data_IF_202299630607
#
_entry.id   IF_202299630607
#
_cell.length_a   1.000
_cell.length_b   1.000
_cell.length_c   1.000
_cell.angle_alpha   90.00
_cell.angle_beta   90.00
_cell.angle_gamma   90.00
#
_symmetry.space_group_name_H-M   'P 1'
#
loop_
_entity.id
_entity.type
_entity.pdbx_description
1 polymer ?
#
# COMPACT_ATOMS: atom_id res chain seq x y z
N UNK A 1 20.33 -1.20 -1.69
CA UNK A 1 18.87 -0.17 -1.48
C UNK A 1 18.26 -0.21 -0.57
N UNK A 2 17.58 1.18 0.08
CA UNK A 2 16.79 1.73 1.01
C UNK A 2 15.65 0.73 0.92
N UNK A 3 15.56 0.49 2.22
CA UNK A 3 14.36 -0.15 2.62
C UNK A 3 13.13 -0.04 1.89
N UNK A 4 12.87 1.45 1.06
CA UNK A 4 11.68 1.86 0.74
C UNK A 4 11.37 0.95 -0.88
N UNK A 5 13.23 0.98 -1.51
CA UNK A 5 13.46 0.94 -2.27
C UNK A 5 12.80 -0.90 -2.97
N UNK A 6 12.85 -1.47 -1.64
CA UNK A 6 12.67 -3.01 -2.08
C UNK A 6 11.18 -3.20 -2.20
N UNK A 7 10.01 -2.76 -1.95
CA UNK A 7 8.54 -2.14 -2.28
C UNK A 7 8.13 -2.17 -3.68
N UNK A 8 9.02 -1.95 -4.55
CA UNK A 8 9.17 -1.35 -6.08
C UNK A 8 8.53 -2.64 -6.93
N UNK A 9 8.27 -2.82 -7.97
CA UNK A 9 7.83 -3.65 -8.84
C UNK A 9 9.11 -4.32 -9.26
N UNK A 10 8.81 -5.92 -9.37
CA UNK A 10 10.36 -6.15 -10.21
C UNK A 10 11.08 -5.26 -11.84
N UNK A 11 9.80 -5.01 -12.10
CA UNK A 11 10.16 -3.41 -13.27
C UNK A 11 11.46 -2.99 -12.96
N UNK A 12 10.52 -1.72 -12.20
CA UNK A 12 11.04 -0.35 -10.71
C UNK A 12 12.57 -0.89 -10.51
N UNK A 13 12.31 -1.78 -10.20
CA UNK A 13 13.70 -2.65 -9.51
C UNK A 13 14.67 -2.50 -10.54
N UNK A 14 14.66 -3.38 -11.47
CA UNK A 14 15.40 -3.40 -12.56
C UNK A 14 15.53 -2.02 -12.91
N UNK A 15 14.72 -1.50 -13.25
CA UNK A 15 14.99 -0.14 -13.64
C UNK A 15 16.12 1.01 -13.24
N UNK A 16 16.06 0.56 -11.54
CA UNK A 16 16.19 1.48 -10.70
C UNK A 16 18.22 1.39 -11.06
N UNK A 17 17.93 -0.09 -10.96
CA UNK A 17 19.57 -0.62 -11.09
C UNK A 17 20.03 -0.23 -12.58
N UNK A 18 19.48 0.07 -13.61
CA UNK A 18 19.79 0.58 -14.38
C UNK A 18 20.32 2.09 -14.23
N UNK A 19 19.54 2.69 -14.02
CA UNK A 19 19.47 3.85 -13.29
C UNK A 19 20.76 4.72 -12.49
N UNK A 20 21.09 3.55 -11.32
CA UNK A 20 21.92 3.43 -10.79
C UNK A 20 23.38 3.30 -10.88
N UNK A 21 23.29 2.08 -11.66
CA UNK A 21 24.76 1.98 -12.62
C UNK A 21 25.12 3.21 -13.88
N UNK A 22 24.21 3.66 -14.25
CA UNK A 22 24.37 4.72 -15.76
C UNK A 22 24.85 6.02 -14.45
N UNK A 23 24.22 6.14 -13.79
CA UNK A 23 24.69 7.19 -12.29
C UNK A 23 25.82 7.36 -11.92
N UNK A 24 26.35 5.99 -11.47
CA UNK A 24 27.37 5.95 -10.62
C UNK A 24 28.81 6.13 -12.03
N UNK A 25 28.53 5.79 -13.30
CA UNK A 25 29.49 5.92 -15.04
C UNK A 25 28.95 6.97 -15.42
N UNK A 26 28.35 8.11 -15.29
CA UNK A 26 27.71 8.81 -15.86
C UNK A 26 29.16 9.31 -17.07
N UNK A 27 30.01 9.95 -16.47
CA UNK A 27 31.13 10.62 -17.06
C UNK A 27 31.74 9.77 -18.27
N UNK A 28 31.82 8.14 -18.17
CA UNK A 28 32.65 7.35 -18.82
C UNK A 28 31.39 6.83 -20.12
N UNK A 29 30.19 6.99 -19.56
CA UNK A 29 29.02 6.19 -20.26
C UNK A 29 28.35 7.44 -21.24
N UNK A 30 28.57 8.76 -21.38
CA UNK A 30 27.76 9.58 -22.02
C UNK A 30 28.33 9.63 -23.46
N UNK A 31 29.94 9.51 -23.88
CA UNK A 31 30.71 9.71 -24.61
C UNK A 31 31.21 8.75 -25.29
N UNK A 32 30.70 7.26 -24.62
CA UNK A 32 31.24 6.13 -25.22
C UNK A 32 29.82 5.14 -25.95
N UNK A 33 30.57 4.30 -26.54
CA UNK A 33 29.14 3.26 -27.11
C UNK A 33 28.89 2.33 -25.73
N UNK A 34 27.87 2.02 -25.37
CA UNK A 34 27.69 1.64 -24.25
C UNK A 34 26.25 0.63 -24.36
N UNK A 35 26.76 -0.86 -24.30
CA UNK A 35 25.40 -2.38 -23.96
C UNK A 35 25.34 -2.17 -22.81
N UNK A 36 23.98 -1.94 -22.35
CA UNK A 36 23.55 -2.29 -20.53
C UNK A 36 22.81 -3.83 -21.16
N UNK A 37 23.11 -4.93 -20.29
CA UNK A 37 22.42 -5.81 -20.22
C UNK A 37 21.62 -6.01 -19.31
N UNK A 38 20.33 -6.66 -19.63
CA UNK A 38 19.18 -7.02 -18.45
C UNK A 38 18.93 -7.96 -18.53
N UNK A 39 18.05 -9.18 -17.44
CA UNK A 39 16.99 -9.63 -17.22
C UNK A 39 16.02 -9.55 -17.14
N UNK A 40 15.19 -8.14 -17.33
CA UNK A 40 14.38 -7.35 -17.84
C UNK A 40 13.73 -6.89 -19.03
N UNK A 41 12.94 -8.22 -19.63
CA UNK A 41 12.74 -7.80 -21.49
C UNK A 41 12.06 -6.35 -21.35
N UNK A 42 11.62 -5.95 -20.22
CA UNK A 42 10.53 -4.53 -20.42
C UNK A 42 11.67 -3.40 -20.69
N UNK A 43 12.55 -3.86 -20.44
CA UNK A 43 13.55 -2.39 -20.21
C UNK A 43 14.25 -2.06 -21.49
N UNK A 44 14.18 -3.12 -22.84
CA UNK A 44 14.67 -2.81 -23.77
C UNK A 44 13.46 -1.74 -24.56
N UNK A 45 12.66 -1.48 -23.98
CA UNK A 45 11.69 -0.83 -25.13
C UNK A 45 11.54 0.79 -24.55
N UNK A 46 12.48 1.26 -23.26
CA UNK A 46 12.38 2.52 -22.61
C UNK A 46 12.17 3.53 -23.33
N UNK A 47 12.93 3.87 -24.49
CA UNK A 47 12.87 4.93 -25.09
C UNK A 47 10.88 4.81 -26.31
N UNK A 48 10.69 3.19 -26.33
CA UNK A 48 9.40 3.86 -27.24
C UNK A 48 7.94 3.74 -26.11
N UNK A 49 8.18 3.32 -24.90
CA UNK A 49 6.76 3.66 -23.77
C UNK A 49 6.73 5.41 -24.06
N UNK A 50 7.58 6.36 -23.69
CA UNK A 50 7.29 7.48 -23.76
C UNK A 50 6.57 7.93 -24.59
N UNK A 51 6.68 7.50 -26.21
CA UNK A 51 6.14 7.71 -27.36
C UNK A 51 4.78 7.14 -27.01
N UNK A 52 4.21 6.27 -26.47
CA UNK A 52 2.97 5.44 -26.48
C UNK A 52 2.16 5.66 -25.11
N UNK A 53 2.79 6.07 -23.88
CA UNK A 53 1.77 6.67 -22.94
C UNK A 53 3.14 7.90 -22.32
N UNK A 54 1.86 9.09 -22.06
CA UNK A 54 2.68 9.54 -21.40
C UNK A 54 2.75 9.25 -19.75
N UNK A 55 4.34 9.05 -19.34
CA UNK A 55 4.61 8.49 -17.93
C UNK A 55 4.53 9.77 -17.09
N UNK A 56 4.23 9.51 -15.86
CA UNK A 56 4.14 10.57 -14.61
C UNK A 56 5.18 9.87 -13.52
N UNK A 57 5.94 11.56 -12.69
CA UNK A 57 6.44 10.79 -11.66
C UNK A 57 7.92 10.61 -11.97
N UNK A 58 7.88 9.13 -11.40
CA UNK A 58 9.76 8.79 -11.18
C UNK A 58 9.66 7.87 -12.60
N UNK A 59 9.20 7.58 -12.72
CA UNK A 59 9.89 6.74 -14.27
C UNK A 59 10.22 7.48 -15.55
N UNK A 60 8.87 8.66 -15.25
CA UNK A 60 9.29 10.07 -16.38
C UNK A 60 10.23 10.43 -16.49
N UNK A 61 11.34 10.74 -15.14
CA UNK A 61 12.39 11.05 -14.26
C UNK A 61 14.10 10.21 -14.61
N UNK A 62 13.79 8.59 -14.50
CA UNK A 62 14.56 7.80 -14.93
C UNK A 62 14.74 7.57 -16.42
N UNK A 63 13.56 7.89 -17.50
CA UNK A 63 13.66 7.68 -18.35
C UNK A 63 14.60 9.22 -19.42
N UNK A 64 13.99 10.23 -18.70
CA UNK A 64 14.78 11.34 -19.08
C UNK A 64 16.17 11.46 -18.44
N UNK A 65 16.51 11.07 -17.43
CA UNK A 65 18.23 10.77 -16.95
C UNK A 65 18.44 10.18 -17.92
N UNK A 66 18.16 8.35 -18.71
CA UNK A 66 18.68 7.90 -19.50
C UNK A 66 18.89 8.32 -20.68
N UNK A 67 17.71 8.92 -21.57
CA UNK A 67 17.90 10.10 -22.29
C UNK A 67 19.19 11.09 -22.87
N UNK A 68 19.56 11.10 -21.43
CA UNK A 68 20.84 11.99 -21.33
C UNK A 68 22.19 10.94 -22.31
N UNK A 69 21.91 9.92 -22.18
CA UNK A 69 23.00 8.83 -22.78
C UNK A 69 23.01 8.66 -24.06
N UNK A 70 22.88 8.74 -25.16
CA UNK A 70 22.63 8.90 -26.42
C UNK A 70 23.21 7.51 -27.30
N UNK A 71 24.29 7.22 -26.93
CA UNK A 71 24.96 5.64 -27.30
C UNK A 71 24.62 4.86 -26.46
N UNK A 72 24.01 4.91 -25.75
CA UNK A 72 23.32 3.38 -24.61
C UNK A 72 22.56 2.22 -25.81
N UNK A 73 22.74 0.99 -25.36
CA UNK A 73 22.15 0.32 -26.13
C UNK A 73 21.43 -0.90 -24.77
N UNK A 74 20.28 -1.09 -24.51
CA UNK A 74 19.75 -1.82 -23.43
C UNK A 74 19.48 -3.33 -24.41
N UNK A 75 20.17 -4.35 -23.90
CA UNK A 75 19.91 -5.65 -24.56
C UNK A 75 19.37 -6.74 -23.80
N UNK A 76 18.51 -7.30 -23.67
CA UNK A 76 18.08 -8.46 -23.07
C UNK A 76 19.31 -9.45 -23.07
N UNK A 77 18.99 -10.45 -21.96
CA UNK A 77 20.01 -11.49 -21.84
C UNK A 77 19.29 -12.29 -21.16
N UNK A 78 18.89 -12.91 -21.79
CA UNK A 78 18.12 -14.68 -20.57
C UNK A 78 19.19 -15.35 -20.08
N UNK A 79 19.58 -15.08 -18.73
CA UNK A 79 19.96 -16.12 -17.98
C UNK A 79 20.22 -17.51 -18.22
N UNK A 80 21.53 -17.73 -18.66
CA UNK A 80 22.08 -19.27 -18.95
C UNK A 80 21.38 -20.67 -18.20
N UNK A 81 20.54 -21.07 -18.70
CA UNK A 81 19.91 -22.25 -18.40
C UNK A 81 21.15 -23.18 -18.05
N UNK A 82 20.83 -23.01 -16.67
CA UNK A 82 21.43 -24.31 -15.67
C UNK A 82 21.49 -25.73 -16.68
N UNK A 83 21.83 -26.63 -17.14
CA UNK A 83 21.42 -27.67 -17.87
C UNK A 83 20.50 -28.80 -17.18
N UNK A 84 19.37 -29.18 -17.54
CA UNK A 84 18.78 -30.31 -17.56
C UNK A 84 20.04 -32.03 -17.84
N UNK A 85 20.50 -32.43 -16.62
CA UNK A 85 20.69 -33.80 -16.73
C UNK A 85 19.92 -34.84 -15.37
N UNK A 86 19.30 -35.65 -15.42
CA UNK A 86 19.34 -36.82 -14.93
C UNK A 86 17.70 -36.88 -13.93
N UNK A 87 16.47 -37.25 -14.43
CA UNK A 87 16.71 -39.11 -15.09
C UNK A 87 15.76 -39.64 -13.82
N UNK A 88 14.84 -40.06 -15.15
CA UNK A 88 13.47 -41.19 -14.90
C UNK A 88 13.30 -41.73 -13.36
N UNK A 89 12.73 -41.50 -12.43
CA UNK A 89 11.50 -43.13 -11.72
C UNK A 89 10.01 -42.51 -12.50
N UNK A 90 9.63 -43.25 -13.16
CA UNK A 90 8.45 -43.83 -13.09
C UNK A 90 7.82 -45.19 -12.05
N UNK A 91 7.27 -44.35 -11.17
CA UNK A 91 6.71 -45.95 -10.29
C UNK A 91 5.08 -45.82 -10.12
N UNK A 92 4.49 -46.71 -11.16
CA UNK A 92 3.14 -46.88 -11.56
C UNK A 92 2.65 -48.04 -10.06
N UNK A 93 1.92 -48.37 -9.39
CA UNK A 93 1.37 -49.49 -8.74
C UNK A 93 -0.35 -49.06 -8.20
N UNK A 94 -1.43 -49.36 -9.46
CA UNK A 94 -2.14 -50.12 -8.97
C UNK A 94 -2.72 -49.99 -7.43
N UNK A 95 -3.83 -50.42 -6.80
CA UNK A 95 -4.94 -50.38 -7.41
C UNK A 95 -6.18 -51.13 -6.24
N UNK A 96 -7.59 -51.22 -6.88
CA UNK A 96 -8.36 -51.93 -6.20
C UNK A 96 -9.55 -50.70 -4.87
N UNK A 97 -10.65 -50.49 -4.99
CA UNK A 97 -11.91 -50.99 -5.99
C UNK A 97 -12.23 -51.69 -4.87
N UNK A 98 -13.99 -51.79 -5.02
CA UNK A 98 -14.71 -52.40 -4.08
C UNK A 98 -15.37 -50.91 -3.17
N UNK A 99 -16.64 -50.84 -3.24
CA UNK A 99 -17.97 -51.47 -3.96
C UNK A 99 -18.84 -51.00 -3.02
N UNK A 100 -19.76 -50.11 -3.75
CA UNK A 100 -21.42 -49.69 -3.39
C UNK A 100 -22.19 -51.47 -2.97
N UNK A 101 -23.21 -51.37 -2.11
CA UNK A 101 -24.27 -50.61 -2.78
C UNK A 101 -25.63 -49.93 -1.29
N UNK A 102 -26.51 -49.31 -1.89
CA UNK A 102 -27.40 -48.84 -1.64
C UNK A 102 -28.69 -50.21 -1.24
N UNK A 103 -29.19 -49.72 0.14
CA UNK A 103 -30.74 -50.82 -0.12
C UNK A 103 -31.90 -50.04 0.65
N UNK A 104 -32.71 -50.07 -0.50
CA UNK A 104 -33.94 -49.04 0.14
C UNK A 104 -35.32 -50.59 1.56
N UNK A 105 -35.56 -50.29 2.19
CA UNK A 105 -36.63 -50.44 2.98
C UNK A 105 -37.24 -50.05 4.15
N UNK A 106 -38.95 -49.37 3.80
CA UNK A 106 -39.57 -49.71 5.32
C UNK A 106 -40.73 -50.59 5.35
N UNK A 107 -41.75 -50.85 5.65
CA UNK A 107 -41.92 -50.51 7.11
C UNK A 107 -42.13 -52.01 7.66
N UNK A 108 -42.32 -51.75 9.06
CA UNK A 108 -43.87 -52.37 9.36
C UNK A 108 -43.97 -51.54 10.94
N UNK A 109 -46.23 -51.47 11.06
CA UNK A 109 -46.68 -50.78 12.09
C UNK A 109 -46.33 -51.55 13.07
N UNK A 110 -46.94 -50.84 14.25
CA UNK A 110 -47.32 -52.04 16.03
C UNK A 110 -47.21 -50.49 16.15
N UNK A 111 -48.88 -50.38 17.47
CA UNK A 111 -49.51 -49.94 17.91
C UNK A 111 -49.20 -49.75 19.72
N UNK A 112 -49.45 -48.49 20.03
CA UNK A 112 -49.06 -48.49 21.40
C UNK A 112 -49.42 -46.93 22.07
N UNK A 113 -50.74 -46.91 22.50
CA UNK A 113 -51.36 -45.36 23.22
C UNK A 113 -50.53 -45.20 24.76
N UNK A 114 -50.06 -43.72 24.98
CA UNK A 114 -50.23 -42.89 25.86
C UNK A 114 -50.36 -41.38 26.08
N UNK A 115 -50.99 -40.77 26.30
CA UNK A 115 -51.81 -39.32 26.08
C UNK A 115 -50.72 -38.60 27.37
N UNK A 116 -51.00 -37.45 27.61
CA UNK A 116 -49.61 -36.53 27.36
C UNK A 116 -49.40 -36.14 29.16
N UNK A 117 -47.86 -35.98 28.99
CA UNK A 117 -47.37 -35.35 30.33
C UNK A 117 -46.92 -33.82 29.69
N UNK A 118 -47.97 -33.27 30.69
CA UNK A 118 -47.30 -31.65 30.81
C UNK A 118 -45.93 -31.55 31.56
N UNK A 119 -44.69 -31.43 30.86
CA UNK A 119 -43.93 -30.50 32.13
C UNK A 119 -44.05 -28.90 31.77
N UNK A 120 -43.02 -28.38 32.73
CA UNK A 120 -43.58 -27.04 33.36
C UNK A 120 -43.38 -25.93 32.47
N UNK A 121 -44.41 -25.20 32.63
CA UNK A 121 -44.01 -23.85 32.19
C UNK A 121 -43.14 -23.12 32.80
N UNK A 122 -41.50 -22.78 32.58
CA UNK A 122 -40.71 -22.47 32.96
C UNK A 122 -41.23 -20.52 32.62
N UNK A 123 -41.29 -19.83 33.67
CA UNK A 123 -41.71 -18.21 33.75
C UNK A 123 -41.27 -17.77 32.74
N UNK A 124 -41.81 -17.25 31.44
CA UNK A 124 -41.54 -16.15 31.00
C UNK A 124 -41.16 -14.77 31.58
N UNK A 125 -39.86 -14.22 31.80
CA UNK A 125 -39.58 -13.34 32.29
C UNK A 125 -40.05 -12.06 31.61
N UNK A 126 -41.65 -11.41 31.70
CA UNK A 126 -42.04 -10.78 31.22
C UNK A 126 -41.32 -9.58 31.02
N UNK A 127 -41.21 -8.54 29.53
CA UNK A 127 -40.25 -7.65 29.71
C UNK A 127 -41.37 -6.53 29.73
N UNK A 128 -40.89 -5.72 30.03
CA UNK A 128 -41.88 -4.28 29.84
C UNK A 128 -41.53 -3.67 28.93
N UNK A 129 -41.58 -2.63 28.33
CA UNK A 129 -41.67 -1.78 27.19
C UNK A 129 -40.86 -0.62 27.99
N UNK A 130 -40.56 -0.49 29.08
CA UNK A 130 -39.93 0.29 29.88
C UNK A 130 -38.07 -0.29 30.05
N UNK A 131 -38.58 -1.59 29.94
CA UNK A 131 -37.18 -2.33 30.26
C UNK A 131 -36.73 -2.26 28.86
N UNK A 132 -36.83 -2.52 27.66
CA UNK A 132 -36.35 -2.62 26.26
C UNK A 132 -35.79 -1.23 25.88
N UNK A 133 -36.57 0.52 26.07
CA UNK A 133 -36.04 1.16 26.19
C UNK A 133 -34.85 1.56 26.84
N UNK A 134 -34.82 1.38 28.02
CA UNK A 134 -33.95 1.23 29.11
C UNK A 134 -32.03 0.73 28.92
N UNK A 135 -32.88 -0.49 28.34
CA UNK A 135 -31.28 -1.03 27.40
C UNK A 135 -31.09 -0.58 26.01
N UNK A 136 -31.96 -0.13 25.32
CA UNK A 136 -31.70 0.42 23.89
C UNK A 136 -30.73 2.14 24.40
N UNK A 137 -31.40 2.60 25.36
CA UNK A 137 -30.40 4.14 25.69
C UNK A 137 -29.35 3.51 26.18
N UNK A 138 -29.62 2.20 26.89
CA UNK A 138 -28.22 2.14 27.98
C UNK A 138 -26.98 2.16 26.53
N UNK A 139 -27.55 1.14 25.47
CA UNK A 139 -26.87 0.80 24.19
C UNK A 139 -25.52 2.33 23.59
N UNK A 140 -26.84 2.97 23.54
CA UNK A 140 -26.50 4.17 22.81
C UNK A 140 -25.51 5.36 23.30
N UNK A 141 -25.36 5.00 25.13
CA UNK A 141 -24.77 5.78 25.67
C UNK A 141 -23.44 5.11 25.79
N UNK A 142 -22.73 3.67 25.80
CA UNK A 142 -22.03 3.18 25.79
C UNK A 142 -21.56 2.51 24.06
N UNK A 143 -21.04 3.63 23.19
CA UNK A 143 -20.67 3.27 22.09
C UNK A 143 -21.42 2.57 21.41
N UNK A 144 -22.83 2.27 21.62
CA UNK A 144 -23.61 1.88 20.90
C UNK A 144 -23.52 -0.21 20.90
N UNK A 145 -22.55 -0.18 22.18
CA UNK A 145 -22.52 -1.93 22.52
C UNK A 145 -23.38 -2.02 23.78
N UNK A 146 -23.83 -2.95 23.91
CA UNK A 146 -24.68 -3.44 25.32
C UNK A 146 -23.94 -4.85 25.68
N UNK A 147 -23.34 -4.75 26.41
CA UNK A 147 -22.47 -6.34 26.64
C UNK A 147 -23.08 -6.87 27.73
N UNK A 148 -23.00 -7.89 28.08
CA UNK A 148 -23.89 -8.88 29.40
C UNK A 148 -23.20 -8.41 30.64
N UNK A 149 -22.21 -8.22 30.73
CA UNK A 149 -21.40 -7.27 32.24
C UNK A 149 -22.42 -5.73 32.20
N UNK A 150 -22.20 -5.38 31.61
CA UNK A 150 -22.77 -3.91 31.80
C UNK A 150 -24.10 -4.09 32.40
N UNK A 151 -25.33 -4.71 31.57
CA UNK A 151 -26.59 -5.33 32.23
C UNK A 151 -26.84 -5.83 33.62
N UNK A 152 -25.46 -6.99 34.06
CA UNK A 152 -25.59 -8.18 35.17
C UNK A 152 -25.06 -6.71 36.37
N UNK A 153 -24.09 -4.89 35.91
CA UNK A 153 -23.91 -4.66 37.03
C UNK A 153 -24.90 -3.70 37.15
N UNK A 154 -26.34 -3.29 36.33
CA UNK A 154 -26.97 -3.10 36.52
C UNK A 154 -28.12 -3.79 37.24
N UNK A 155 -27.69 -4.81 37.62
CA UNK A 155 -28.94 -5.95 38.61
C UNK A 155 -30.21 -6.51 37.36
N UNK A 156 -29.48 -6.64 36.07
CA UNK A 156 -30.58 -7.33 35.61
C UNK A 156 -30.05 -9.27 35.43
N UNK A 157 -31.26 -9.81 35.68
CA UNK A 157 -30.90 -11.25 35.07
C UNK A 157 -30.32 -11.55 34.35
N UNK A 158 -29.60 -13.05 34.00
CA UNK A 158 -29.31 -13.36 32.75
C UNK A 158 -30.14 -13.65 31.85
N UNK A 159 -31.43 -14.19 32.07
CA UNK A 159 -32.41 -14.48 31.60
C UNK A 159 -33.35 -13.65 31.41
N UNK A 160 -33.17 -12.27 31.61
CA UNK A 160 -33.57 -10.79 31.20
C UNK A 160 -32.68 -10.30 30.33
N UNK A 161 -31.68 -10.21 30.43
CA UNK A 161 -30.47 -10.23 29.12
C UNK A 161 -30.53 -10.89 28.00
N UNK A 162 -30.84 -11.91 28.09
CA UNK A 162 -31.15 -12.92 26.75
C UNK A 162 -32.22 -12.31 26.33
N UNK A 163 -33.41 -12.46 26.58
CA UNK A 163 -34.71 -11.62 26.15
C UNK A 163 -34.99 -10.63 25.35
N UNK A 164 -34.15 -9.03 26.07
CA UNK A 164 -33.51 -8.23 25.46
C UNK A 164 -33.11 -8.08 24.00
N UNK A 165 -31.74 -9.14 24.37
CA UNK A 165 -30.86 -9.32 23.12
C UNK A 165 -31.38 -10.03 21.81
N UNK A 166 -32.80 -10.77 22.24
CA UNK A 166 -33.45 -11.31 21.03
C UNK A 166 -34.42 -10.74 20.75
N UNK A 167 -35.40 -9.61 21.47
CA UNK A 167 -36.46 -8.50 21.20
C UNK A 167 -35.74 -7.38 20.45
N UNK A 168 -34.26 -6.86 20.82
CA UNK A 168 -33.63 -6.18 19.74
C UNK A 168 -33.70 -6.53 18.41
N UNK A 169 -33.35 -7.77 18.85
CA UNK A 169 -32.74 -8.52 17.62
C UNK A 169 -33.97 -8.65 16.48
N UNK A 170 -34.99 -9.23 16.89
CA UNK A 170 -36.09 -9.34 15.90
C UNK A 170 -36.84 -7.97 15.55
N UNK A 171 -36.53 -6.94 16.16
CA UNK A 171 -37.24 -5.34 15.97
C UNK A 171 -36.05 -4.75 14.80
N UNK A 172 -34.98 -5.71 14.42
CA UNK A 172 -33.87 -4.76 14.13
C UNK A 172 -33.38 -3.61 14.53
N UNK A 173 -33.14 -3.72 15.97
CA UNK A 173 -33.01 -2.64 16.37
C UNK A 173 -31.58 -3.07 17.07
N UNK A 174 -31.51 -4.00 17.12
CA UNK A 174 -30.01 -4.24 17.10
C UNK A 174 -29.05 -5.79 16.63
N UNK A 175 -27.65 -5.47 16.57
CA UNK A 175 -27.24 -6.99 16.26
C UNK A 175 -26.36 -8.17 17.62
N UNK A 176 -26.60 -9.20 17.49
CA UNK A 176 -25.99 -9.83 18.46
C UNK A 176 -24.29 -9.95 17.98
N UNK A 177 -23.32 -9.97 18.79
CA UNK A 177 -22.39 -10.01 18.33
C UNK A 177 -21.50 -11.85 19.40
N UNK A 178 -20.66 -12.01 19.20
CA UNK A 178 -19.87 -12.29 20.12
C UNK A 178 -18.41 -11.77 20.12
N UNK A 179 -18.12 -11.60 21.27
CA UNK A 179 -16.30 -10.47 21.90
C UNK A 179 -15.71 -11.69 22.76
N UNK A 180 -14.98 -12.68 22.11
CA UNK A 180 -14.25 -13.64 23.26
C UNK A 180 -15.25 -14.39 23.40
N UNK A 181 -15.54 -14.60 24.77
CA UNK A 181 -16.69 -15.44 25.36
C UNK A 181 -17.40 -14.97 25.65
N UNK A 182 -17.55 -13.69 25.67
CA UNK A 182 -18.86 -12.89 25.81
C UNK A 182 -19.97 -12.49 24.83
N UNK A 183 -21.21 -12.68 24.91
CA UNK A 183 -22.43 -11.92 23.93
C UNK A 183 -21.91 -10.46 24.49
N UNK A 184 -22.66 -9.63 23.09
CA UNK A 184 -22.94 -8.31 23.10
C UNK A 184 -23.87 -8.04 22.24
N UNK A 185 -24.95 -6.78 22.67
CA UNK A 185 -26.11 -6.60 21.43
C UNK A 185 -25.62 -5.00 21.13
N UNK A 186 -25.28 -5.09 19.86
CA UNK A 186 -24.70 -3.95 18.92
C UNK A 186 -26.30 -3.33 19.05
N UNK A 187 -26.63 -2.12 19.43
CA UNK A 187 -27.69 -0.70 18.68
C UNK A 187 -27.45 -0.33 17.97
N UNK A 188 -28.70 -0.06 16.79
CA UNK A 188 -28.58 0.51 16.13
C UNK A 188 -28.92 1.70 15.97
N UNK A 189 -28.55 2.86 15.63
CA UNK A 189 -29.17 4.22 15.59
C UNK A 189 -30.52 4.24 14.94
N UNK A 190 -31.53 5.12 16.15
CA UNK A 190 -33.03 5.27 15.53
C UNK A 190 -33.09 6.04 14.08
N UNK A 191 -32.39 6.13 13.66
CA UNK A 191 -32.67 6.72 12.16
C UNK A 191 -32.22 5.91 10.85
N UNK A 192 -31.99 4.29 11.23
CA UNK A 192 -31.61 3.58 10.33
C UNK A 192 -32.73 2.41 10.74
N UNK A 193 -33.36 2.54 11.74
CA UNK A 193 -34.47 1.93 12.21
C UNK A 193 -35.56 1.02 11.38
N UNK A 194 -36.41 2.18 11.15
CA UNK A 194 -37.46 2.29 10.36
C UNK A 194 -36.85 1.61 8.79
N UNK A 195 -35.76 2.38 8.13
CA UNK A 195 -35.50 1.80 6.81
C UNK A 195 -35.30 0.34 6.98
N UNK A 196 -34.41 0.02 7.96
CA UNK A 196 -34.16 -1.76 8.19
C UNK A 196 -35.69 -2.15 8.56
N UNK A 197 -36.63 -1.86 8.97
CA UNK A 197 -37.61 -2.78 9.14
C UNK A 197 -38.85 -2.80 7.82
N UNK A 198 -39.00 -1.94 6.62
CA UNK A 198 -38.85 -2.44 5.63
C UNK A 198 -38.43 -3.12 4.65
N UNK A 199 -36.94 -3.33 5.12
CA UNK A 199 -36.47 -4.05 4.00
C UNK A 199 -36.66 -5.83 3.89
N UNK A 200 -36.56 -6.40 3.10
CA UNK A 200 -37.00 -7.80 2.73
C UNK A 200 -36.09 -8.53 3.64
N UNK A 201 -36.61 -9.89 3.37
CA UNK A 201 -35.40 -10.84 4.75
C UNK A 201 -34.42 -11.30 3.72
N UNK A 202 -34.33 -10.86 2.49
CA UNK A 202 -33.00 -11.32 2.09
C UNK A 202 -32.17 -10.04 1.75
N UNK A 203 -32.68 -8.76 1.81
CA UNK A 203 -31.88 -7.73 1.67
C UNK A 203 -30.89 -7.49 3.01
N UNK A 204 -32.09 -7.65 3.75
CA UNK A 204 -31.71 -7.33 5.72
C UNK A 204 -30.69 -8.18 5.74
N UNK A 205 -30.47 -9.98 5.55
CA UNK A 205 -28.92 -10.41 5.34
C UNK A 205 -28.16 -9.93 5.05
N UNK A 206 -28.20 -9.68 3.74
CA UNK A 206 -26.97 -8.43 3.25
C UNK A 206 -26.52 -7.25 3.72
N UNK A 207 -27.89 -6.45 4.19
CA UNK A 207 -26.93 -5.70 5.30
C UNK A 207 -26.53 -5.84 6.23
N UNK A 208 -26.64 -6.99 6.82
CA UNK A 208 -26.26 -7.91 8.67
C UNK A 208 -25.15 -7.87 7.91
N UNK A 209 -24.22 -9.14 6.67
CA UNK A 209 -23.08 -9.19 6.45
C UNK A 209 -22.05 -8.21 6.49
N UNK A 210 -22.58 -6.69 5.63
CA UNK A 210 -22.21 -5.40 5.75
C UNK A 210 -21.53 -4.68 7.02
N UNK A 211 -22.63 -5.19 8.01
CA UNK A 211 -22.69 -4.31 9.58
C UNK A 211 -21.85 -5.46 10.03
N UNK A 212 -21.81 -6.60 9.74
CA UNK A 212 -20.42 -7.50 10.80
C UNK A 212 -18.74 -7.20 10.27
N UNK A 213 -19.21 -7.01 8.92
CA UNK A 213 -17.57 -6.80 8.38
C UNK A 213 -17.42 -5.53 9.27
N UNK A 214 -18.12 -4.38 9.45
CA UNK A 214 -17.42 -2.72 9.99
C UNK A 214 -16.43 -2.37 9.18
N UNK A 215 -15.29 -1.86 9.46
CA UNK A 215 -14.62 -0.92 8.97
C UNK A 215 -13.82 -1.57 7.61
N UNK A 216 -13.28 -2.83 7.71
CA UNK A 216 -13.00 -3.59 7.16
C UNK A 216 -13.54 -4.25 5.57
N UNK A 217 -15.16 -3.61 5.58
CA UNK A 217 -16.16 -3.71 4.84
C UNK A 217 -15.74 -5.61 3.97
N UNK A 218 -16.86 -5.50 2.95
CA UNK A 218 -17.18 -6.73 2.24
C UNK A 218 -17.34 -6.88 1.18
N UNK A 219 -16.68 -7.82 0.18
CA UNK A 219 -17.24 -7.84 -1.26
C UNK A 219 -18.28 -8.74 -1.41
N UNK A 220 -18.93 -8.99 -2.50
CA UNK A 220 -20.02 -9.89 -2.73
C UNK A 220 -20.10 -11.77 -2.78
N UNK A 221 -18.24 -11.62 -2.84
CA UNK A 221 -17.90 -13.30 -2.99
C UNK A 221 -18.03 -13.49 -1.37
N UNK A 222 -17.58 -12.88 -0.43
CA UNK A 222 -17.99 -13.50 1.17
C UNK A 222 -19.24 -12.97 1.38
N UNK A 223 -20.24 -12.26 1.38
CA UNK A 223 -21.49 -12.18 1.64
C UNK A 223 -21.97 -13.21 0.86
N UNK A 224 -21.45 -14.06 -0.12
CA UNK A 224 -22.45 -15.42 -0.31
C UNK A 224 -21.63 -16.36 0.23
N UNK A 225 -20.71 -16.06 0.48
CA UNK A 225 -19.75 -17.62 1.61
C UNK A 225 -20.73 -17.43 3.10
N UNK A 226 -21.02 -16.05 2.97
CA UNK A 226 -21.49 -15.89 4.89
C UNK A 226 -23.21 -16.09 4.60
N UNK A 227 -24.07 -15.92 3.63
CA UNK A 227 -25.50 -15.72 3.78
C UNK A 227 -26.21 -16.83 3.08
N UNK A 228 -24.94 -17.58 2.36
CA UNK A 228 -25.70 -18.85 1.42
C UNK A 228 -26.23 -18.19 0.66
N UNK A 229 -26.31 -16.77 0.20
CA UNK A 229 -27.30 -16.65 -0.93
C UNK A 229 -26.83 -16.17 -2.58
N UNK A 230 -27.80 -16.80 -3.10
CA UNK A 230 -27.37 -16.38 -4.74
C UNK A 230 -26.73 -15.60 -5.22
N UNK A 231 -26.10 -15.56 -6.18
CA UNK A 231 -25.33 -14.05 -6.95
C UNK A 231 -26.34 -12.75 -7.07
N UNK A 232 -27.42 -13.55 -7.81
CA UNK A 232 -27.94 -12.11 -8.13
C UNK A 232 -29.07 -11.81 -7.65
N UNK A 233 -29.28 -12.34 -6.34
CA UNK A 233 -30.23 -11.98 -5.13
C UNK A 233 -29.04 -11.00 -4.35
N UNK A 234 -27.96 -11.24 -4.10
CA UNK A 234 -27.12 -10.36 -3.54
C UNK A 234 -26.75 -9.02 -4.27
N UNK A 235 -26.68 -8.90 -5.67
CA UNK A 235 -26.17 -7.94 -6.62
C UNK A 235 -27.56 -6.96 -6.52
N UNK A 236 -28.88 -7.78 -6.15
CA UNK A 236 -29.76 -6.84 -6.56
C UNK A 236 -30.02 -6.02 -5.07
N UNK A 237 -30.04 -6.52 -3.68
CA UNK A 237 -29.91 -6.52 -2.52
C UNK A 237 -28.48 -5.56 -2.17
N UNK A 238 -27.75 -5.22 -2.48
CA UNK A 238 -26.73 -4.12 -2.94
C UNK A 238 -26.80 -3.31 -3.47
N UNK A 239 -27.74 -3.20 -4.57
CA UNK A 239 -28.40 -1.83 -5.10
C UNK A 239 -28.97 -1.15 -4.46
N UNK A 240 -29.68 -2.32 -4.14
CA UNK A 240 -31.49 -1.46 -3.38
C UNK A 240 -30.35 -0.58 -1.87
N UNK A 241 -29.77 -1.44 -1.22
CA UNK A 241 -28.94 -0.74 -0.06
C UNK A 241 -27.96 0.60 -0.53
N UNK A 242 -27.37 0.83 -1.67
CA UNK A 242 -26.41 1.36 -1.92
C UNK A 242 -27.18 2.50 -2.57
N UNK A 243 -28.27 2.14 -3.57
CA UNK A 243 -28.73 3.65 -4.70
C UNK A 243 -29.52 4.01 -3.79
N UNK A 244 -30.78 3.14 -3.39
CA UNK A 244 -32.44 3.97 -3.02
C UNK A 244 -32.34 4.18 -1.35
N UNK A 245 -31.55 3.47 -0.73
CA UNK A 245 -31.77 3.46 0.55
C UNK A 245 -30.24 3.74 1.25
N UNK A 246 -29.20 4.09 0.27
CA UNK A 246 -28.27 4.63 1.28
C UNK A 246 -27.74 4.32 2.34
N UNK A 247 -27.81 3.36 2.90
CA UNK A 247 -28.08 2.40 3.89
C UNK A 247 -26.14 2.00 3.66
N UNK A 248 -25.36 1.94 2.73
CA UNK A 248 -24.30 0.87 2.25
C UNK A 248 -23.71 2.20 1.26
N UNK A 249 -22.43 1.93 1.47
CA UNK A 249 -21.51 2.39 0.22
C UNK A 249 -20.02 1.68 -0.07
N UNK A 250 -20.06 1.92 -1.90
CA UNK A 250 -19.30 0.55 -2.21
C UNK A 250 -17.65 1.44 -2.16
N UNK A 251 -16.50 0.82 -1.71
CA UNK A 251 -15.16 1.10 -1.62
C UNK A 251 -14.45 0.53 -2.80
N UNK A 252 -13.23 1.30 -3.25
CA UNK A 252 -12.16 0.40 -3.64
C UNK A 252 -11.61 0.11 -2.79
N UNK A 253 -10.57 -1.44 -2.88
CA UNK A 253 -9.79 -1.95 -2.26
C UNK A 253 -8.33 -1.64 -2.49
N UNK A 254 -7.51 -1.63 -2.09
CA UNK A 254 -6.11 -1.34 -2.19
C UNK A 254 -5.26 -2.39 -2.65
N UNK A 255 -5.36 -3.34 -1.87
CA UNK A 255 -4.99 -4.59 -1.65
C UNK A 255 -5.34 -5.45 -2.88
N UNK A 256 -5.97 -5.39 -3.59
CA UNK A 256 -7.11 -6.00 -4.47
C UNK A 256 -7.30 -5.31 -5.19
N UNK A 257 -6.77 -4.71 -6.28
CA UNK A 257 -7.49 -4.01 -8.01
C UNK A 257 -8.52 -4.54 -8.33
N UNK A 258 -9.47 -3.69 -8.44
CA UNK A 258 -10.91 -3.99 -8.70
C UNK A 258 -11.90 -4.91 -8.17
N UNK A 259 -11.82 -5.09 -6.93
CA UNK A 259 -12.80 -5.62 -5.66
C UNK A 259 -13.70 -4.42 -5.37
N UNK A 260 -14.47 -4.33 -5.79
CA UNK A 260 -15.80 -3.43 -4.73
C UNK A 260 -15.89 -3.66 -3.06
N UNK A 261 -15.83 -3.49 -2.58
CA UNK A 261 -15.86 -3.41 -0.78
C UNK A 261 -17.54 -2.49 -0.78
N UNK A 262 -18.02 -3.05 0.04
CA UNK A 262 -19.12 -2.64 0.57
C UNK A 262 -19.11 -2.16 2.35
N UNK A 263 -19.54 -0.79 2.51
CA UNK A 263 -19.13 -0.70 4.09
C UNK A 263 -20.37 0.11 4.33
N UNK A 264 -20.91 0.48 5.63
CA UNK A 264 -21.84 1.05 5.90
C UNK A 264 -21.70 2.78 5.70
N UNK A 265 -22.99 3.39 5.43
CA UNK A 265 -22.64 4.67 4.60
C UNK A 265 -22.10 5.64 5.39
N UNK A 266 -22.16 5.51 6.94
CA UNK A 266 -21.75 6.63 7.83
C UNK A 266 -20.18 6.39 8.21
N UNK A 267 -19.83 4.53 8.06
CA UNK A 267 -18.39 4.37 8.58
C UNK A 267 -16.98 4.56 7.71
N UNK A 268 -15.83 5.14 8.07
CA UNK A 268 -14.92 4.63 7.95
C UNK A 268 -13.96 3.88 7.15
N UNK A 269 -14.15 3.64 5.74
CA UNK A 269 -12.98 2.62 5.71
C UNK A 269 -11.29 2.68 6.50
N UNK A 270 -11.25 0.99 6.88
CA UNK A 270 -9.72 0.95 7.72
C UNK A 270 -8.90 1.57 6.37
N UNK A 271 -7.62 2.39 7.39
CA UNK A 271 -6.32 2.67 6.65
C UNK A 271 -6.25 1.43 5.50
N UNK A 272 -5.72 0.54 6.36
CA UNK A 272 -5.14 -0.59 5.00
C UNK A 272 -5.90 -0.95 4.07
N UNK A 273 -7.32 -0.92 4.20
CA UNK A 273 -8.33 -0.90 2.49
C UNK A 273 -8.58 0.77 1.88
N UNK A 274 -8.45 1.70 2.61
CA UNK A 274 -8.89 2.54 1.90
C UNK A 274 -7.69 3.25 1.46
N UNK A 275 -6.21 3.11 2.42
CA UNK A 275 -4.66 3.80 1.65
C UNK A 275 -4.22 4.88 2.85
N UNK A 276 -3.16 4.81 3.15
CA UNK A 276 -3.12 5.99 4.30
C UNK A 276 -3.10 7.08 3.81
N UNK A 277 -2.52 8.43 4.00
CA UNK A 277 -3.08 9.54 3.56
C UNK A 277 -2.49 9.60 2.13
N UNK A 278 -1.89 9.00 1.52
CA UNK A 278 -1.84 9.58 0.36
C UNK A 278 -3.11 9.01 -1.20
N UNK A 279 -3.44 8.30 -0.74
CA UNK A 279 -4.63 7.82 -1.56
C UNK A 279 -6.41 8.61 -1.23
N UNK A 280 -6.82 8.48 -2.56
CA UNK A 280 -7.84 8.99 -2.10
C UNK A 280 -9.08 8.12 -3.52
N UNK A 281 -10.10 7.76 -2.61
CA UNK A 281 -10.95 6.82 -2.73
C UNK A 281 -10.16 5.66 -3.30
N UNK A 282 -9.26 5.35 -2.55
CA UNK A 282 -8.56 3.75 -2.75
C UNK A 282 -7.48 3.63 -4.28
N UNK A 283 -7.44 4.94 -4.71
CA UNK A 283 -6.05 4.85 -5.88
C UNK A 283 -5.09 5.85 -5.59
N UNK A 284 -3.91 5.34 -5.24
CA UNK A 284 -3.10 6.10 -4.95
C UNK A 284 -2.44 7.28 -6.12
N UNK A 285 -3.12 8.99 -5.10
CA UNK A 285 -3.01 9.98 -5.59
C UNK A 285 -1.28 10.44 -6.20
N UNK A 286 -0.67 9.96 -7.14
CA UNK A 286 0.75 10.42 -7.46
C UNK A 286 0.68 11.96 -7.62
N UNK A 287 -0.06 13.06 -7.70
CA UNK A 287 -0.36 13.78 -8.38
C UNK A 287 -0.32 14.78 -6.78
N UNK A 288 -1.19 14.71 -5.89
CA UNK A 288 -0.73 15.10 -4.18
C UNK A 288 0.43 14.73 -4.05
N UNK A 289 1.05 13.13 -3.63
CA UNK A 289 2.08 13.30 -3.73
C UNK A 289 3.52 14.57 -4.15
N UNK A 290 3.12 14.70 -5.53
CA UNK A 290 4.45 14.92 -6.14
C UNK A 290 4.12 16.99 -5.54
N UNK A 291 3.20 17.45 -5.47
CA UNK A 291 3.02 18.55 -5.04
C UNK A 291 3.23 18.73 -3.92
N UNK A 292 3.11 17.76 -2.54
CA UNK A 292 3.35 17.76 -1.64
C UNK A 292 5.39 17.82 -1.12
N UNK A 293 5.59 16.65 -2.43
CA UNK A 293 7.30 16.93 -2.60
C UNK A 293 7.74 18.35 -3.10
N UNK A 294 7.48 18.66 -4.08
CA UNK A 294 7.81 20.14 -4.40
C UNK A 294 7.33 21.06 -3.48
N UNK A 295 6.62 20.59 -2.23
CA UNK A 295 6.70 21.95 -1.36
C UNK A 295 7.62 21.75 -0.42
N UNK A 296 8.05 20.77 0.09
CA UNK A 296 9.14 20.02 0.97
C UNK A 296 10.40 20.42 0.52
N UNK A 297 10.91 20.37 -1.11
CA UNK A 297 11.74 20.48 -2.00
C UNK A 297 12.00 22.55 -1.91
N UNK A 298 11.06 22.86 -2.31
CA UNK A 298 11.11 24.70 -1.71
C UNK A 298 11.50 25.04 -0.88
N UNK A 299 10.98 24.44 0.45
CA UNK A 299 10.69 24.77 1.10
C UNK A 299 12.60 24.71 1.92
N UNK A 300 12.95 23.39 1.75
CA UNK A 300 14.59 23.06 2.03
C UNK A 300 15.61 23.95 1.17
N UNK A 301 15.41 24.30 -0.29
CA UNK A 301 15.98 25.07 -0.97
C UNK A 301 16.26 26.39 -0.61
N UNK A 302 15.30 27.08 -0.46
CA UNK A 302 15.26 28.26 0.40
C UNK A 302 16.04 28.08 1.98
N UNK A 303 15.99 27.74 2.59
CA UNK A 303 16.38 27.27 4.34
C UNK A 303 17.51 26.97 3.94
N UNK A 304 18.22 26.00 2.89
CA UNK A 304 19.31 25.24 2.72
C UNK A 304 19.35 24.27 4.07
N UNK A 305 19.16 24.31 5.16
CA UNK A 305 18.89 22.79 5.89
C UNK A 305 17.68 23.23 6.97
N UNK A 306 17.18 22.21 6.94
CA UNK A 306 16.25 22.28 8.69
C UNK A 306 16.05 20.76 8.88
N UNK A 307 15.06 21.35 10.32
CA UNK A 307 15.06 19.97 11.15
C UNK A 307 13.59 19.40 10.93
N UNK A 308 13.65 17.93 11.28
CA UNK A 308 12.51 17.22 11.04
C UNK A 308 10.96 18.14 11.65
N UNK A 309 11.27 18.42 12.79
CA UNK A 309 10.38 18.87 13.44
C UNK A 309 9.70 20.17 12.71
N UNK A 310 10.52 20.66 11.98
CA UNK A 310 10.39 22.32 10.98
C UNK A 310 9.84 22.00 10.30
N UNK A 311 9.96 20.87 9.33
CA UNK A 311 8.96 20.26 7.87
C UNK A 311 7.97 20.25 8.17
N UNK A 312 7.79 19.06 9.64
CA UNK A 312 6.64 18.68 9.86
C UNK A 312 5.58 20.03 10.05
N UNK A 313 5.66 21.37 10.63
CA UNK A 313 5.27 22.67 11.20
C UNK A 313 5.63 22.77 10.24
N UNK A 314 6.21 23.19 8.64
CA UNK A 314 5.63 23.83 7.51
C UNK A 314 4.50 23.35 6.98
N UNK A 315 4.90 21.64 6.90
CA UNK A 315 4.14 21.38 6.23
C UNK A 315 2.49 21.28 6.64
N UNK A 316 2.46 21.13 8.33
CA UNK A 316 1.32 21.56 8.58
C UNK A 316 0.45 23.01 8.64
N UNK A 317 1.24 24.33 9.05
CA UNK A 317 0.76 25.58 8.50
C UNK A 317 0.49 26.01 7.51
N UNK A 318 1.03 24.94 5.66
CA UNK A 318 0.49 25.28 4.87
C UNK A 318 -0.65 25.05 3.96
N UNK A 319 -1.68 24.47 4.84
CA UNK A 319 -3.13 23.69 4.81
C UNK A 319 -3.04 22.42 4.08
N UNK A 320 -3.90 22.13 4.66
CA UNK A 320 -4.55 20.59 4.31
C UNK A 320 -4.41 20.31 2.59
N UNK A 321 -3.33 20.05 1.98
CA UNK A 321 -3.45 20.08 0.57
C UNK A 321 -4.31 18.46 0.45
N UNK A 322 -5.24 18.74 -0.31
CA UNK A 322 -6.17 17.49 -0.44
C UNK A 322 -7.22 16.94 0.32
N UNK A 323 -7.59 17.88 1.64
CA UNK A 323 -8.01 17.71 2.84
C UNK A 323 -8.16 16.38 3.54
N UNK A 324 -6.95 16.07 3.48
CA UNK A 324 -6.50 14.82 4.46
C UNK A 324 -5.49 15.54 5.68
N UNK A 325 -5.29 14.79 6.57
CA UNK A 325 -4.21 15.45 7.74
C UNK A 325 -2.77 14.67 7.31
N UNK A 326 -1.88 14.71 7.02
CA UNK A 326 -0.74 14.11 7.31
C UNK A 326 0.09 13.79 8.74
N UNK A 327 0.57 12.39 8.70
CA UNK A 327 0.88 11.70 9.75
C UNK A 327 2.55 12.45 9.68
N UNK A 328 3.39 11.99 10.77
CA UNK A 328 4.69 12.40 10.72
C UNK A 328 5.21 11.78 9.98
N UNK A 329 5.08 10.04 9.78
CA UNK A 329 5.77 8.83 9.09
C UNK A 329 5.49 9.67 7.33
N UNK A 330 4.25 9.69 7.44
CA UNK A 330 3.98 10.30 5.55
C UNK A 330 5.46 11.31 5.43
N UNK A 331 5.19 12.47 5.85
CA UNK A 331 6.24 13.19 5.75
C UNK A 331 7.65 12.80 5.65
N UNK A 332 7.93 11.85 6.44
CA UNK A 332 9.38 11.14 6.63
C UNK A 332 9.53 10.59 5.23
N UNK A 333 8.04 9.47 4.97
CA UNK A 333 8.63 8.64 3.67
C UNK A 333 8.76 9.86 2.29
N UNK A 334 8.22 10.83 2.22
CA UNK A 334 8.53 11.63 0.99
C UNK A 334 9.71 12.58 1.42
N UNK A 335 10.48 12.58 2.31
CA UNK A 335 12.16 13.44 2.88
C UNK A 335 12.64 12.56 2.18
N UNK A 336 12.24 10.52 3.00
CA UNK A 336 13.26 9.52 2.03
C UNK A 336 12.78 9.61 0.49
N UNK A 337 12.13 9.96 -0.10
CA UNK A 337 11.83 9.90 -1.61
C UNK A 337 13.01 11.03 -2.56
N UNK A 338 13.18 12.29 -1.28
CA UNK A 338 14.05 12.88 -1.65
C UNK A 338 15.80 13.13 -1.39
N UNK A 339 16.06 11.94 -0.55
CA UNK A 339 16.76 11.33 -0.10
C UNK A 339 17.66 10.78 -1.48
N UNK A 340 16.76 9.37 -1.83
CA UNK A 340 16.78 8.48 -2.98
C UNK A 340 17.43 9.54 -4.29
N UNK A 341 17.04 10.55 -4.47
CA UNK A 341 17.06 11.28 -5.59
C UNK A 341 18.49 12.30 -5.19
N UNK A 342 19.00 12.18 -4.30
CA UNK A 342 20.31 13.35 -4.15
C UNK A 342 20.11 14.35 -3.63
N UNK A 343 18.80 15.39 -3.72
CA UNK A 343 18.25 16.07 -4.03
C UNK A 343 18.61 16.72 -2.33
N UNK A 344 18.36 15.94 -1.24
CA UNK A 344 18.11 16.07 0.33
C UNK A 344 19.28 14.96 1.01
N UNK A 345 20.10 15.28 1.80
CA UNK A 345 21.04 15.15 2.20
C UNK A 345 20.74 14.75 3.89
N UNK A 346 20.64 14.07 4.46
CA UNK A 346 20.85 13.53 6.37
C UNK A 346 21.70 13.85 6.79
N UNK A 347 21.79 14.62 7.41
CA UNK A 347 22.98 14.99 8.36
C UNK A 347 22.48 14.29 10.03
N UNK A 348 23.30 13.73 10.48
CA UNK A 348 23.11 13.58 12.28
C UNK A 348 23.88 14.62 12.97
N UNK A 349 23.86 15.59 13.72
CA UNK A 349 24.44 16.09 14.90
C UNK A 349 24.41 16.05 15.90
N UNK A 350 25.15 15.43 16.52
CA UNK A 350 24.26 14.33 17.88
C UNK A 350 23.08 13.62 18.20
N UNK A 351 21.77 14.25 18.75
CA UNK A 351 20.39 13.00 18.95
C UNK A 351 19.55 14.01 17.85
N UNK A 352 20.03 15.29 17.19
CA UNK A 352 18.77 15.77 16.39
C UNK A 352 19.68 15.64 14.74
N UNK A 353 18.48 15.22 13.80
CA UNK A 353 18.65 15.06 12.32
C UNK A 353 18.49 16.30 11.59
N UNK A 354 19.22 16.65 10.20
CA UNK A 354 19.04 17.97 10.06
C UNK A 354 19.06 17.43 8.52
N UNK A 355 18.18 17.96 7.85
CA UNK A 355 18.15 18.04 6.67
C UNK A 355 18.51 19.15 5.71
N UNK A 356 19.48 18.68 4.92
CA UNK A 356 20.47 19.63 3.82
C UNK A 356 19.91 19.09 2.57
N UNK A 357 19.13 20.88 2.21
CA UNK A 357 19.12 20.44 0.67
C UNK A 357 20.69 20.48 -0.46
N UNK A 358 20.83 19.45 -0.64
CA UNK A 358 21.54 19.18 -2.08
C UNK A 358 21.82 20.39 -3.01
N UNK A 359 22.60 21.22 -3.24
CA UNK A 359 22.65 22.38 -3.85
C UNK A 359 23.66 21.99 -5.28
N UNK A 360 24.37 20.77 -4.95
CA UNK A 360 25.09 20.05 -6.08
C UNK A 360 24.54 19.71 -7.25
N UNK A 361 24.09 20.62 -8.38
CA UNK A 361 24.86 20.08 -9.49
C UNK A 361 26.08 19.90 -9.89
N UNK A 362 26.92 20.16 -8.90
CA UNK A 362 28.27 20.31 -8.67
C UNK A 362 29.02 18.93 -8.00
N UNK A 363 28.36 17.80 -7.63
CA UNK A 363 28.93 16.06 -8.05
C UNK A 363 29.58 16.16 -9.45
N UNK A 364 28.99 17.07 -10.48
CA UNK A 364 29.32 16.60 -11.74
C UNK A 364 30.48 16.74 -12.34
N UNK A 365 30.67 18.19 -11.58
CA UNK A 365 32.25 18.67 -11.38
C UNK A 365 33.29 17.83 -11.08
N UNK A 366 33.33 17.14 -9.98
CA UNK A 366 33.96 16.02 -9.29
C UNK A 366 34.70 15.37 -10.49
N UNK A 367 33.31 14.56 -11.02
CA UNK A 367 33.97 13.30 -12.06
C UNK A 367 34.70 13.93 -13.34
N UNK A 368 35.11 15.25 -13.19
CA UNK A 368 36.08 15.97 -14.61
C UNK A 368 37.23 16.20 -14.28
N UNK A 369 37.25 16.18 -12.44
CA UNK A 369 38.77 16.50 -12.08
C UNK A 369 39.75 15.10 -11.93
N UNK A 370 40.93 15.92 -12.55
CA UNK A 370 42.16 14.60 -13.05
C UNK A 370 42.29 14.35 -11.96
N UNK A 371 42.16 14.55 -10.55
CA UNK A 371 42.94 13.95 -9.18
C UNK A 371 42.33 13.07 -8.74
N UNK A 372 40.73 12.68 -8.79
CA UNK A 372 39.64 11.81 -8.59
C UNK A 372 39.97 10.29 -8.72
N UNK A 373 40.41 10.35 -9.87
CA UNK A 373 40.86 9.02 -10.79
C UNK A 373 42.14 9.19 -10.90
N UNK A 374 42.94 9.72 -10.69
CA UNK A 374 44.60 9.39 -10.80
C UNK A 374 45.13 8.67 -10.33
N UNK A 375 46.01 7.76 -11.07
CA UNK A 375 46.66 6.59 -10.55
C UNK A 375 47.93 6.81 -9.71
N UNK A 376 48.58 7.84 -9.89
CA UNK A 376 49.35 8.16 -8.93
C UNK A 376 49.03 9.37 -7.86
N UNK A 377 47.95 9.15 -7.42
CA UNK A 377 47.24 10.16 -6.59
C UNK A 377 48.10 9.60 -5.05
N UNK A 378 48.60 8.42 -4.62
CA UNK A 378 49.25 7.97 -3.65
C UNK A 378 50.54 8.77 -3.34
N UNK A 379 51.35 8.71 -4.73
CA UNK A 379 52.44 8.89 -4.39
C UNK A 379 52.83 10.85 -4.70
N UNK A 380 51.66 11.41 -5.10
CA UNK A 380 51.65 13.11 -5.55
C UNK A 380 51.62 13.82 -4.23
N UNK A 381 52.85 14.69 -3.88
CA UNK A 381 52.88 15.33 -2.39
C UNK A 381 53.18 16.64 -3.17
N UNK A 382 53.06 18.03 -2.24
CA UNK A 382 53.32 19.30 -2.34
C UNK A 382 55.03 19.10 -2.95
N UNK A 383 55.88 18.38 -2.65
CA UNK A 383 57.55 18.51 -2.84
C UNK A 383 57.73 17.16 -3.33
N UNK A 384 57.15 16.50 -3.79
CA UNK A 384 57.34 15.12 -4.41
C UNK A 384 57.97 15.36 -5.94
N UNK A 385 57.98 14.25 -6.07
CA UNK A 385 59.01 13.49 -7.83
C UNK A 385 57.42 13.81 -8.69
N UNK A 386 56.13 13.46 -7.85
CA UNK A 386 54.97 13.61 -8.51
C UNK A 386 54.49 14.47 -7.83
N UNK A 387 53.76 15.71 -8.23
CA UNK A 387 53.42 17.00 -8.23
C UNK A 387 52.46 17.59 -8.94
N UNK A 388 51.42 18.42 -7.79
CA UNK A 388 50.62 19.18 -8.50
C UNK A 388 50.99 20.52 -9.33
N UNK A 389 52.18 20.87 -9.18
CA UNK A 389 52.79 22.09 -10.01
C UNK A 389 53.50 21.88 -11.18
N UNK A 390 53.78 20.60 -11.78
CA UNK A 390 54.34 20.12 -12.61
C UNK A 390 53.26 18.90 -13.25
N UNK A 391 51.76 18.59 -12.93
CA UNK A 391 50.77 17.83 -13.05
C UNK A 391 50.60 17.77 -14.73
N UNK A 392 50.95 17.16 -15.68
CA UNK A 392 50.32 17.76 -17.06
C UNK A 392 49.05 17.48 -16.70
N UNK A 393 48.39 16.31 -16.45
CA UNK A 393 46.61 16.20 -16.42
C UNK A 393 46.18 17.16 -15.93
N UNK A 394 46.58 18.28 -14.56
CA UNK A 394 46.02 19.55 -14.11
C UNK A 394 46.12 20.61 -14.94
N UNK A 395 47.83 20.80 -15.49
CA UNK A 395 47.60 21.67 -16.59
C UNK A 395 46.88 21.96 -17.52
N UNK A 396 46.55 20.49 -17.75
CA UNK A 396 45.29 20.12 -19.47
C UNK A 396 44.38 20.59 -19.23
N UNK A 397 43.87 20.42 -17.42
CA UNK A 397 42.82 20.26 -17.23
C UNK A 397 42.45 21.88 -16.99
N UNK A 398 43.25 22.50 -16.49
CA UNK A 398 42.65 23.97 -16.52
C UNK A 398 43.26 24.50 -17.57
N UNK A 399 43.62 24.34 -18.46
CA UNK A 399 43.94 24.81 -20.14
C UNK A 399 45.32 25.91 -20.06
N UNK A 400 46.18 25.24 -19.32
CA UNK A 400 47.28 25.76 -18.97
C UNK A 400 48.93 25.54 -19.96
N UNK A 401 48.35 24.91 -21.06
CA UNK A 401 49.06 24.32 -22.61
C UNK A 401 48.77 25.49 -23.20
N UNK A 402 50.00 26.28 -23.46
CA UNK A 402 50.43 27.11 -24.29
C UNK A 402 50.88 26.44 -25.46
N UNK A 403 49.86 26.07 -26.50
CA UNK A 403 50.60 25.82 -28.22
C UNK A 403 51.92 26.43 -28.35
N UNK A 404 53.51 25.85 -28.10
CA UNK A 404 54.47 26.48 -28.45
C UNK A 404 54.62 25.92 -30.40
N UNK A 405 54.03 26.56 -30.98
CA UNK A 405 54.43 26.55 -32.12
C UNK A 405 56.16 27.21 -32.21
N UNK A 406 56.85 26.13 -32.26
CA UNK A 406 58.56 25.94 -32.37
C UNK A 406 58.18 25.71 -34.38
N UNK A 407 58.28 26.79 -35.09
CA UNK A 407 59.05 26.49 -36.26
C UNK A 407 60.61 27.11 -36.19
N UNK A 408 61.16 26.12 -36.17
CA UNK A 408 62.88 26.41 -36.88
C UNK A 408 63.60 25.39 -37.01
N UNK A 409 63.85 25.29 -38.31
CA UNK A 409 65.33 24.58 -39.19
C UNK A 409 65.70 23.23 -39.10
N UNK A 410 65.64 22.64 -40.14
CA UNK A 410 66.50 21.99 -40.60
C UNK A 410 66.15 21.38 -41.81
N UNK A 411 67.82 21.77 -42.17
CA UNK A 411 68.27 22.37 -43.59
C UNK A 411 68.98 20.73 -43.79
N UNK A 412 68.91 19.92 -45.14
CA UNK A 412 69.80 18.84 -45.07
C UNK A 412 69.97 19.14 -47.03
N UNK A 413 71.23 19.23 -46.53
CA UNK A 413 72.29 19.83 -47.99
C UNK A 413 71.69 18.19 -49.08
N UNK A 414 71.50 18.33 -50.40
CA UNK A 414 72.22 17.90 -51.67
C UNK A 414 71.72 18.52 -52.86
#
# INVERSE_FOLDING_TARGET
MYPAQQKYSTYDQGFLVLVTALGKWAHFLRVAKVTAYTDHHALTHLRTIKASKPLRGRTDRWIDFVAEFPNLIITYLPAPNLLDDGGDIKGDDRGNAGGEPKDSGGPPAGEGTAGPRSGPSRGSATLSGEDLSNAYNLGLRNNNELTQQLLLDQGWSREKIVAVFNRLNEARAGVIRKKGDSVCCVVRPANVIPALKQLDALDYKVYCAVELAGNTGVWTADIRKTTGLQTHIIQRGVRNLCENLQLIKPVKSIHVKNRKMYILAHMEPAKEIAGGSFYTNGEFNEELVEQLRERLAMFLSNARSSTFSALVAFMRSSGDVGGGSFTDEDISQLVATLECEDKVARIRTGTETTFVWNQSENLRLLDSVPCIGCPLVGDCSAEGRVNPRECTYLSHWLGLDVDGEAQGEEEIDA
#
